data_IF_876906084833
#
_entry.id   IF_876906084833
#
_cell.length_a   1.000
_cell.length_b   1.000
_cell.length_c   1.000
_cell.angle_alpha   90.00
_cell.angle_beta   90.00
_cell.angle_gamma   90.00
#
_symmetry.space_group_name_H-M   'P 1'
#
loop_
_entity.id
_entity.type
_entity.pdbx_description
1 polymer ?
#
# COMPACT_ATOMS: atom_id res chain seq x y z
N UNK A 1 -25.81 32.65 -3.46
CA UNK A 1 -24.40 32.16 -4.44
C UNK A 1 -23.48 31.20 -3.17
N UNK A 2 -23.60 30.13 -2.64
CA UNK A 2 -23.27 29.86 -1.76
C UNK A 2 -22.82 28.57 -1.10
N UNK A 3 -21.59 28.13 -0.73
CA UNK A 3 -21.33 26.85 -0.36
C UNK A 3 -20.81 25.55 -0.85
N UNK A 4 -20.17 25.53 -1.86
CA UNK A 4 -19.67 24.35 -2.34
C UNK A 4 -18.08 24.86 -2.62
N UNK A 5 -17.31 24.56 -1.37
CA UNK A 5 -15.90 24.52 -1.71
C UNK A 5 -15.43 24.03 -0.31
N UNK A 6 -15.83 24.18 1.03
CA UNK A 6 -15.55 23.66 2.05
C UNK A 6 -15.37 22.55 3.09
N UNK A 7 -16.17 21.70 1.71
CA UNK A 7 -15.89 20.29 2.51
C UNK A 7 -15.32 19.71 1.33
N UNK A 8 -13.73 19.45 1.70
CA UNK A 8 -12.81 18.60 1.83
C UNK A 8 -11.42 18.58 1.59
N UNK A 9 -11.26 20.09 2.19
CA UNK A 9 -9.54 19.93 2.00
C UNK A 9 -8.83 19.32 3.80
N UNK A 10 -9.38 19.60 4.80
CA UNK A 10 -9.24 18.96 6.08
C UNK A 10 -9.52 17.58 6.24
N UNK A 11 -10.49 16.89 5.47
CA UNK A 11 -11.05 15.45 5.73
C UNK A 11 -9.93 14.84 4.54
N UNK A 12 -9.34 15.65 3.84
CA UNK A 12 -8.91 14.83 2.59
C UNK A 12 -6.97 14.69 3.45
N UNK A 13 -6.86 16.07 4.07
CA UNK A 13 -5.52 16.10 4.49
C UNK A 13 -5.44 14.79 5.74
N UNK A 14 -6.23 14.99 6.82
CA UNK A 14 -6.69 14.35 7.60
C UNK A 14 -6.34 12.36 7.32
N UNK A 15 -7.37 12.21 6.17
CA UNK A 15 -7.10 10.71 5.71
C UNK A 15 -6.09 10.72 4.92
N UNK A 16 -5.14 11.39 4.18
CA UNK A 16 -3.05 11.40 3.61
C UNK A 16 -3.13 10.91 4.93
N UNK A 17 -2.90 11.97 6.19
CA UNK A 17 -1.98 11.62 6.97
C UNK A 17 -2.28 10.25 8.06
N UNK A 18 -3.55 10.16 7.97
CA UNK A 18 -3.77 8.88 8.83
C UNK A 18 -3.20 7.18 7.48
N UNK A 19 -3.55 7.29 6.20
CA UNK A 19 -2.93 6.67 5.25
C UNK A 19 -1.39 6.87 5.32
N UNK A 20 -0.59 7.53 5.37
CA UNK A 20 0.35 8.05 5.66
C UNK A 20 0.90 6.96 6.99
N UNK A 21 0.28 7.52 8.36
CA UNK A 21 0.57 6.73 9.09
C UNK A 21 0.48 5.45 9.02
N UNK A 22 -0.61 4.98 8.56
CA UNK A 22 -1.09 3.41 8.42
C UNK A 22 0.25 2.93 8.01
N UNK A 23 0.82 2.95 6.68
CA UNK A 23 2.07 2.08 5.87
C UNK A 23 3.43 2.35 6.51
N UNK A 24 3.88 3.95 7.06
CA UNK A 24 4.55 3.55 8.24
C UNK A 24 4.44 2.89 9.27
N UNK A 25 3.56 2.83 10.20
CA UNK A 25 3.15 1.93 11.40
C UNK A 25 3.57 0.58 10.48
N UNK A 26 3.35 0.11 9.51
CA UNK A 26 3.11 -1.19 8.64
C UNK A 26 4.63 -1.42 8.45
N UNK A 27 5.67 -0.69 7.79
CA UNK A 27 6.72 -0.40 7.73
C UNK A 27 7.68 -0.95 8.70
N UNK A 28 7.26 -0.08 10.06
CA UNK A 28 8.27 0.00 11.30
C UNK A 28 8.19 -1.76 11.91
N UNK A 29 6.43 -1.83 12.13
CA UNK A 29 6.17 -3.27 12.17
C UNK A 29 6.98 -4.24 11.84
N UNK A 30 7.02 -4.17 10.55
CA UNK A 30 8.03 -4.90 10.03
C UNK A 30 9.30 -5.14 10.17
N UNK A 31 9.92 -3.96 10.10
CA UNK A 31 11.11 -3.34 10.31
C UNK A 31 11.78 -4.43 12.09
N UNK A 32 10.71 -4.02 12.76
CA UNK A 32 11.09 -4.38 14.44
C UNK A 32 11.38 -5.99 14.47
N UNK A 33 10.17 -6.76 13.64
CA UNK A 33 10.17 -7.91 13.25
C UNK A 33 11.82 -8.32 12.68
N UNK A 34 11.71 -7.93 11.50
CA UNK A 34 13.15 -8.42 10.47
C UNK A 34 14.39 -8.28 11.17
N UNK A 35 14.49 -6.90 11.81
CA UNK A 35 15.53 -6.53 12.64
C UNK A 35 16.34 -7.81 13.64
N UNK A 36 15.30 -8.51 14.17
CA UNK A 36 16.05 -9.84 15.04
C UNK A 36 16.63 -10.99 14.32
N UNK A 37 16.44 -10.87 12.94
CA UNK A 37 17.24 -12.29 12.11
C UNK A 37 18.40 -11.10 11.00
N UNK A 38 18.15 -9.98 10.77
CA UNK A 38 18.75 -9.43 9.79
C UNK A 38 19.28 -7.74 10.18
N UNK A 39 20.65 -7.42 9.53
CA UNK A 39 21.46 -6.31 10.21
C UNK A 39 20.65 -5.20 9.61
N UNK A 40 20.23 -5.15 8.41
CA UNK A 40 19.59 -4.24 7.50
C UNK A 40 18.55 -4.97 6.66
N UNK A 41 17.00 -4.99 6.71
CA UNK A 41 15.51 -5.26 6.30
C UNK A 41 15.33 -4.52 5.39
N UNK A 42 15.93 -3.07 5.34
CA UNK A 42 14.82 -1.84 4.36
C UNK A 42 14.98 -2.45 3.22
N UNK A 43 14.93 -2.95 2.35
CA UNK A 43 14.83 -2.98 0.92
C UNK A 43 14.07 -4.51 1.24
N UNK A 44 13.86 -5.22 1.98
CA UNK A 44 12.67 -6.38 2.33
C UNK A 44 11.33 -5.35 2.72
N UNK A 45 11.50 -4.78 3.86
CA UNK A 45 10.50 -4.12 4.36
C UNK A 45 10.20 -3.38 3.00
N UNK A 46 10.49 -2.50 2.26
CA UNK A 46 10.28 -1.91 0.76
C UNK A 46 8.99 -2.90 0.41
N UNK A 47 10.12 -4.12 -0.33
CA UNK A 47 9.30 -4.95 -0.98
C UNK A 47 8.03 -5.15 -1.03
N UNK A 48 7.88 -5.58 0.25
CA UNK A 48 6.74 -5.79 1.06
C UNK A 48 5.69 -5.03 1.64
N UNK A 49 5.94 -3.38 1.56
CA UNK A 49 4.80 -2.46 1.66
C UNK A 49 4.38 -2.36 0.65
N UNK A 50 5.44 -2.30 -0.58
CA UNK A 50 4.80 -2.38 -2.03
C UNK A 50 4.29 -3.41 -2.32
N UNK A 51 4.39 -5.02 -2.42
CA UNK A 51 3.44 -5.76 -2.74
C UNK A 51 2.49 -5.52 -1.87
N UNK A 52 2.37 -5.12 -0.70
CA UNK A 52 0.36 -5.17 -0.17
C UNK A 52 -0.38 -4.02 -0.44
N UNK A 53 0.36 -2.93 -1.13
CA UNK A 53 -0.34 -2.06 -1.80
C UNK A 53 -0.44 -1.72 -2.82
N UNK A 54 0.28 -2.41 -3.68
CA UNK A 54 0.24 -2.97 -5.10
C UNK A 54 -1.33 -4.14 -5.35
N UNK A 55 -1.10 -5.07 -4.46
CA UNK A 55 -2.35 -6.07 -3.79
C UNK A 55 -3.41 -5.06 -4.14
N UNK A 56 -3.66 -4.09 -2.89
CA UNK A 56 -4.78 -3.25 -2.90
C UNK A 56 -5.31 -2.57 -3.96
N UNK A 57 -4.15 -1.59 -4.44
CA UNK A 57 -4.00 -1.12 -6.01
C UNK A 57 -4.80 -1.74 -6.80
N UNK A 58 -4.36 -3.10 -7.15
CA UNK A 58 -4.21 -4.03 -8.38
C UNK A 58 -6.08 -4.22 -7.92
N UNK A 59 -6.52 -4.45 -6.75
CA UNK A 59 -7.99 -4.74 -6.48
C UNK A 59 -8.74 -3.81 -7.13
N UNK A 60 -8.70 -2.52 -6.88
CA UNK A 60 -9.24 -1.48 -7.36
C UNK A 60 -9.32 -1.24 -9.07
N UNK A 61 -7.98 -1.30 -9.48
CA UNK A 61 -7.73 -1.66 -11.04
C UNK A 61 -8.74 -2.29 -11.62
N UNK A 62 -8.84 -3.84 -10.94
CA UNK A 62 -9.76 -5.00 -11.36
C UNK A 62 -11.23 -4.41 -11.38
N UNK A 63 -11.22 -3.93 -10.85
CA UNK A 63 -12.99 -3.65 -10.68
C UNK A 63 -13.16 -2.42 -11.35
N UNK A 64 -12.38 -0.95 -11.53
CA UNK A 64 -12.22 -0.06 -12.55
C UNK A 64 -12.80 -0.75 -14.15
N UNK A 65 -11.42 -1.36 -14.46
CA UNK A 65 -11.40 -2.16 -15.89
C UNK A 65 -12.81 -3.44 -15.80
N UNK A 66 -13.33 -3.67 -15.00
CA UNK A 66 -14.64 -4.21 -15.34
C UNK A 66 -15.86 -3.24 -15.65
N UNK A 67 -15.98 -2.09 -15.05
CA UNK A 67 -16.89 -1.14 -14.95
C UNK A 67 -16.31 -0.74 -16.28
N UNK A 68 -15.33 -0.71 -17.05
CA UNK A 68 -15.29 -0.28 -18.21
C UNK A 68 -15.23 -1.09 -19.41
N UNK A 69 -15.08 -2.21 -19.05
CA UNK A 69 -15.66 -3.47 -19.96
C UNK A 69 -14.36 -3.57 -20.76
N UNK A 70 -12.96 -3.58 -20.00
CA UNK A 70 -12.02 -3.72 -20.83
C UNK A 70 -11.58 -5.19 -20.68
N UNK A 71 -10.20 -5.59 -21.72
CA UNK A 71 -9.51 -6.81 -22.03
C UNK A 71 -8.82 -7.14 -20.92
N UNK A 72 -9.07 -8.56 -21.06
CA UNK A 72 -8.18 -9.08 -19.63
C UNK A 72 -6.54 -8.58 -20.20
N UNK A 73 -6.00 -8.78 -21.28
CA UNK A 73 -4.56 -8.35 -21.33
C UNK A 73 -4.50 -6.96 -20.70
N UNK A 74 -4.85 -6.22 -20.62
CA UNK A 74 -4.77 -4.63 -19.77
C UNK A 74 -4.81 -4.76 -18.93
N UNK A 75 -5.66 -5.27 -17.87
CA UNK A 75 -5.15 -5.96 -16.04
C UNK A 75 -4.13 -6.62 -15.83
N UNK A 76 -3.46 -7.45 -16.53
CA UNK A 76 -2.28 -7.95 -16.40
C UNK A 76 -1.04 -7.18 -16.54
N UNK A 77 -1.36 -6.30 -17.79
CA UNK A 77 -0.26 -5.11 -17.58
C UNK A 77 -0.47 -4.43 -16.38
N UNK A 78 -1.53 -3.22 -16.38
CA UNK A 78 -1.88 -3.10 -15.10
C UNK A 78 -1.51 -3.32 -13.55
N UNK A 79 -0.89 -4.81 -13.65
CA UNK A 79 -0.78 -5.19 -12.23
C UNK A 79 0.08 -5.31 -12.19
N UNK A 80 0.98 -5.20 -12.77
CA UNK A 80 2.63 -5.58 -13.19
C UNK A 80 3.14 -4.08 -13.07
N UNK A 81 2.50 -3.00 -13.90
CA UNK A 81 3.16 -1.80 -13.85
C UNK A 81 2.44 -0.77 -12.53
N UNK A 82 1.38 -1.42 -12.10
CA UNK A 82 1.09 -0.89 -10.59
C UNK A 82 1.61 -1.22 -9.11
N UNK A 83 2.27 -2.75 -9.27
CA UNK A 83 3.75 -3.33 -8.45
C UNK A 83 4.77 -2.55 -8.81
N UNK A 84 5.43 -2.24 -9.84
CA UNK A 84 6.55 -1.97 -10.24
C UNK A 84 6.26 -0.03 -9.92
N UNK A 85 5.52 0.39 -10.43
CA UNK A 85 4.93 1.94 -10.17
C UNK A 85 5.25 2.05 -8.32
N UNK A 86 4.37 1.08 -7.69
CA UNK A 86 4.73 1.55 -6.07
C UNK A 86 5.72 1.30 -5.69
N UNK A 87 6.90 0.16 -6.32
CA UNK A 87 7.79 -0.52 -6.04
C UNK A 87 8.99 0.74 -5.78
N UNK A 88 8.59 1.65 -7.43
CA UNK A 88 10.14 2.28 -7.57
C UNK A 88 9.33 3.80 -6.95
N UNK A 89 7.84 4.32 -6.49
CA UNK A 89 7.48 5.18 -5.70
C UNK A 89 7.91 5.12 -4.34
N UNK A 90 7.58 4.35 -3.73
CA UNK A 90 8.47 3.71 -2.27
C UNK A 90 9.74 4.34 -2.27
N UNK A 91 10.74 3.49 -3.22
CA UNK A 91 12.08 3.37 -3.11
C UNK A 91 12.24 5.02 -3.48
N UNK A 92 11.75 5.84 -4.35
CA UNK A 92 12.16 6.94 -4.60
C UNK A 92 11.38 8.13 -3.56
N UNK A 93 10.61 7.92 -2.62
CA UNK A 93 10.22 8.75 -1.41
C UNK A 93 11.09 8.70 -0.37
N UNK A 94 11.29 7.19 -0.04
CA UNK A 94 12.20 7.03 1.03
C UNK A 94 14.08 7.18 0.27
N UNK A 95 14.47 7.08 -0.56
CA UNK A 95 15.92 7.93 -0.85
C UNK A 95 15.86 9.28 -0.31
N UNK A 96 14.79 9.92 -0.81
CA UNK A 96 14.59 11.85 -0.53
C UNK A 96 14.56 11.44 1.16
N UNK A 97 14.61 10.96 1.99
CA UNK A 97 14.12 11.06 3.32
C UNK A 97 15.75 11.42 4.08
N UNK A 98 15.78 11.96 4.45
CA UNK A 98 16.78 12.86 5.51
C UNK A 98 17.44 11.59 6.17
N UNK A 99 18.84 11.70 6.60
CA UNK A 99 19.43 10.24 7.66
C UNK A 99 18.67 10.16 9.04
N UNK A 100 18.39 11.54 9.81
CA UNK A 100 17.75 11.41 10.96
C UNK A 100 16.27 11.43 10.85
N UNK A 101 15.40 11.47 9.66
CA UNK A 101 14.00 11.23 9.31
C UNK A 101 14.23 9.50 9.14
N UNK A 102 15.09 8.78 8.63
CA UNK A 102 15.04 7.51 8.52
C UNK A 102 15.78 6.41 9.85
N UNK A 103 16.22 6.90 10.58
CA UNK A 103 16.73 6.37 12.03
C UNK A 103 15.25 6.97 12.57
N UNK A 104 14.63 8.08 12.80
CA UNK A 104 13.48 8.24 13.63
C UNK A 104 12.28 7.52 13.25
N UNK A 105 12.48 6.89 11.83
CA UNK A 105 11.31 5.92 11.74
C UNK A 105 11.39 4.50 12.34
N UNK A 106 12.93 4.19 12.08
CA UNK A 106 13.80 2.33 12.64
C UNK A 106 13.26 2.91 14.23
N UNK A 107 13.22 3.90 14.91
CA UNK A 107 12.96 3.85 16.31
C UNK A 107 10.88 4.61 16.72
N UNK A 108 10.71 4.27 15.54
CA UNK A 108 8.83 4.98 16.10
C UNK A 108 8.61 3.56 16.47
N UNK A 109 7.05 3.64 17.53
CA UNK A 109 6.30 2.60 17.85
C UNK A 109 5.08 2.38 16.97
N UNK A 110 4.93 1.15 15.74
CA UNK A 110 4.04 0.96 15.16
C UNK A 110 2.53 1.43 15.50
N UNK A 111 1.77 2.14 15.01
CA UNK A 111 0.40 2.58 15.54
C UNK A 111 -0.56 1.42 15.87
N UNK A 112 -0.75 0.20 15.23
CA UNK A 112 -1.29 -1.22 15.48
C UNK A 112 0.01 -2.27 15.61
N UNK A 113 -0.71 -3.31 16.35
CA UNK A 113 -0.12 -4.43 16.55
C UNK A 113 0.36 -5.40 15.06
N UNK A 114 1.83 -5.74 15.20
CA UNK A 114 2.42 -7.28 14.05
C UNK A 114 0.85 -7.76 13.46
N UNK A 115 0.13 -8.45 14.59
CA UNK A 115 -0.98 -9.17 14.28
C UNK A 115 -2.00 -8.85 13.30
N UNK A 116 -2.39 -7.05 13.64
CA UNK A 116 -3.46 -6.23 12.85
C UNK A 116 -2.87 -6.61 11.47
N UNK A 117 -2.16 -5.96 11.62
CA UNK A 117 -1.10 -5.77 9.95
C UNK A 117 -0.53 -7.14 9.11
N UNK A 118 -0.52 -8.22 10.02
CA UNK A 118 -0.43 -9.72 9.35
C UNK A 118 -1.92 -10.01 8.50
N UNK A 119 -3.17 -9.69 9.63
CA UNK A 119 -4.43 -9.89 9.22
C UNK A 119 -4.62 -9.12 7.79
N UNK A 120 -3.96 -8.01 7.82
CA UNK A 120 -4.57 -6.83 7.05
C UNK A 120 -3.93 -7.45 5.46
N UNK A 121 -2.71 -7.60 5.73
CA UNK A 121 -2.07 -8.31 4.48
C UNK A 121 -2.97 -9.31 4.18
N UNK A 122 -3.12 -10.36 4.66
CA UNK A 122 -4.13 -11.37 4.57
C UNK A 122 -5.27 -11.43 3.94
N UNK A 123 -6.18 -10.39 4.45
CA UNK A 123 -6.98 -9.97 3.58
C UNK A 123 -7.12 -9.47 2.82
N UNK A 124 -5.85 -8.23 2.24
CA UNK A 124 -5.96 -7.98 0.92
C UNK A 124 -5.70 -8.49 -0.11
N UNK A 125 -4.86 -9.67 0.17
CA UNK A 125 -4.37 -10.68 -0.41
C UNK A 125 -5.83 -11.49 -1.09
N UNK A 126 -6.45 -12.13 -0.30
CA UNK A 126 -7.54 -13.07 0.14
C UNK A 126 -8.60 -12.36 -1.11
N UNK A 127 -8.92 -11.10 -0.60
CA UNK A 127 -9.94 -10.07 -1.62
C UNK A 127 -9.86 -10.08 -3.23
N UNK A 128 -8.21 -9.72 -3.09
CA UNK A 128 -7.36 -9.32 -4.59
C UNK A 128 -7.94 -11.15 -5.47
N UNK A 129 -7.97 -11.92 -4.95
CA UNK A 129 -7.64 -13.38 -5.13
C UNK A 129 -9.42 -13.77 -5.89
N UNK A 130 -10.27 -13.49 -4.99
CA UNK A 130 -11.84 -13.23 -4.58
C UNK A 130 -12.25 -12.20 -5.73
N UNK A 131 -11.72 -10.79 -5.88
CA UNK A 131 -12.06 -10.19 -7.30
C UNK A 131 -11.81 -10.58 -8.48
N UNK A 132 -10.16 -11.56 -8.81
CA UNK A 132 -9.82 -11.77 -9.87
C UNK A 132 -10.81 -12.74 -10.30
N UNK A 133 -11.10 -13.96 -9.35
CA UNK A 133 -11.67 -14.93 -9.31
C UNK A 133 -13.40 -14.52 -9.92
N UNK A 134 -14.54 -13.29 -9.45
CA UNK A 134 -15.29 -13.31 -9.55
C UNK A 134 -15.56 -12.65 -10.98
N UNK A 135 -14.15 -11.72 -11.47
CA UNK A 135 -14.04 -11.19 -12.39
C UNK A 135 -14.37 -12.00 -13.85
N UNK A 136 -13.26 -13.33 -13.93
CA UNK A 136 -13.34 -14.18 -14.48
C UNK A 136 -14.65 -14.87 -14.53
N UNK A 137 -15.16 -15.44 -13.61
CA UNK A 137 -16.56 -16.16 -14.04
C UNK A 137 -17.45 -15.28 -14.57
N UNK A 138 -17.45 -13.54 -14.43
CA UNK A 138 -18.53 -12.80 -15.12
C UNK A 138 -18.38 -12.39 -16.80
N UNK A 139 -16.75 -12.47 -16.86
CA UNK A 139 -16.29 -12.90 -18.13
C UNK A 139 -16.48 -13.70 -19.23
#
# INVERSE_FOLDING_TARGET
MDGIGTINIFKTICGMNAYKEFWLGYAVSRYNQLKKYEKDPVVDIFMHVSFVQSVNLNTVLCLICKLLDLELIYYLYAMIGGCLGLLAFNFLWYSKLDSKTKEDLKTKNPMFSLLVYKLYSLFSTVLFGLTVYFLRQGA
#
